data_IF_521421888009
#
_entry.id   IF_521421888009
#
_cell.length_a   1.000
_cell.length_b   1.000
_cell.length_c   1.000
_cell.angle_alpha   90.00
_cell.angle_beta   90.00
_cell.angle_gamma   90.00
#
_symmetry.space_group_name_H-M   'P 1'
#
loop_
_entity.id
_entity.type
_entity.pdbx_description
1 polymer ?
#
# COMPACT_ATOMS: atom_id res chain seq x y z
N UNK A 1 -34.85 -31.88 -0.47
CA UNK A 1 -34.91 -32.82 -1.81
C UNK A 1 -33.18 -33.31 -1.85
N UNK A 2 -32.85 -34.07 -2.17
CA UNK A 2 -31.26 -34.85 -2.41
C UNK A 2 -31.26 -35.03 -3.62
N UNK A 3 -30.44 -34.25 -4.29
CA UNK A 3 -29.86 -34.50 -5.94
C UNK A 3 -28.29 -34.72 -6.12
N UNK A 4 -28.22 -36.46 -5.89
CA UNK A 4 -26.56 -37.06 -5.96
C UNK A 4 -26.29 -36.49 -7.55
N UNK A 5 -25.14 -35.60 -7.64
CA UNK A 5 -24.43 -35.58 -8.99
C UNK A 5 -23.31 -36.92 -9.22
N UNK A 6 -23.71 -37.90 -10.32
CA UNK A 6 -22.92 -38.87 -10.27
C UNK A 6 -21.43 -38.00 -10.52
N UNK A 7 -20.49 -39.23 -10.18
CA UNK A 7 -19.05 -39.09 -11.18
C UNK A 7 -18.97 -38.87 -12.49
N UNK A 8 -18.75 -38.31 -13.38
CA UNK A 8 -18.55 -38.29 -14.92
C UNK A 8 -16.92 -37.97 -15.40
N UNK A 9 -16.84 -38.96 -16.25
CA UNK A 9 -15.47 -39.19 -16.54
C UNK A 9 -14.86 -37.51 -17.17
N UNK A 10 -13.64 -36.95 -16.33
CA UNK A 10 -13.35 -36.03 -16.72
C UNK A 10 -12.77 -36.46 -17.89
N UNK A 11 -12.83 -35.97 -18.95
CA UNK A 11 -12.20 -36.00 -20.91
C UNK A 11 -12.58 -34.89 -21.45
N UNK A 12 -12.83 -33.42 -20.92
CA UNK A 12 -12.68 -32.04 -21.58
C UNK A 12 -11.86 -31.80 -22.95
N UNK A 13 -11.98 -31.51 -24.17
CA UNK A 13 -11.60 -31.03 -24.89
C UNK A 13 -9.82 -30.68 -24.55
N UNK A 14 -8.77 -31.12 -24.58
CA UNK A 14 -7.41 -30.63 -24.34
C UNK A 14 -7.40 -28.78 -25.44
N UNK A 15 -7.16 -28.26 -24.87
CA UNK A 15 -7.24 -26.71 -25.51
C UNK A 15 -6.05 -26.29 -26.74
N UNK A 16 -5.34 -27.41 -27.21
CA UNK A 16 -4.13 -27.14 -27.67
C UNK A 16 -3.99 -28.67 -28.22
N UNK A 17 -4.07 -28.15 -29.77
CA UNK A 17 -3.72 -29.55 -30.34
C UNK A 17 -2.11 -29.31 -30.72
N UNK A 18 -0.81 -30.06 -30.42
CA UNK A 18 0.26 -30.39 -30.54
C UNK A 18 0.71 -31.22 -32.11
N UNK A 19 0.21 -30.71 -33.60
CA UNK A 19 0.60 -30.92 -34.94
C UNK A 19 2.44 -30.52 -35.20
N UNK A 20 3.10 -31.23 -35.43
CA UNK A 20 4.27 -31.02 -36.25
C UNK A 20 4.40 -30.55 -37.25
N UNK A 21 4.70 -29.55 -38.39
CA UNK A 21 5.22 -28.93 -39.79
C UNK A 21 5.98 -30.26 -40.02
N UNK A 22 6.34 -29.87 -41.42
CA UNK A 22 7.44 -31.25 -42.22
C UNK A 22 9.12 -30.87 -43.31
N UNK A 23 9.35 -29.80 -43.67
CA UNK A 23 11.03 -28.87 -43.49
C UNK A 23 11.05 -27.07 -43.90
N UNK A 24 11.82 -27.15 -42.74
CA UNK A 24 12.99 -25.42 -42.34
C UNK A 24 13.63 -25.24 -42.03
N UNK A 25 14.55 -24.35 -41.29
CA UNK A 25 16.32 -24.38 -41.31
C UNK A 25 16.37 -22.96 -40.04
N UNK A 26 17.67 -23.39 -39.15
CA UNK A 26 17.91 -22.53 -38.03
C UNK A 26 19.73 -22.23 -38.40
N UNK A 27 19.99 -20.85 -38.12
CA UNK A 27 21.53 -20.41 -38.09
C UNK A 27 21.84 -20.18 -36.60
N UNK A 28 23.08 -21.26 -36.05
CA UNK A 28 23.46 -21.07 -34.83
C UNK A 28 24.58 -20.27 -35.09
N UNK A 29 24.98 -19.09 -34.85
CA UNK A 29 26.00 -18.09 -34.65
C UNK A 29 26.95 -18.46 -33.08
N UNK A 30 28.04 -18.93 -33.10
CA UNK A 30 28.94 -19.57 -31.80
C UNK A 30 29.92 -18.78 -31.69
N UNK A 31 29.97 -17.75 -30.45
CA UNK A 31 31.20 -16.60 -30.30
C UNK A 31 32.07 -17.37 -29.44
N UNK A 32 33.30 -17.77 -29.85
CA UNK A 32 34.04 -17.85 -28.84
C UNK A 32 35.74 -17.18 -28.70
N UNK A 33 35.67 -17.11 -27.14
CA UNK A 33 36.78 -15.97 -26.78
C UNK A 33 37.85 -17.27 -26.25
N UNK A 34 39.14 -16.93 -27.20
CA UNK A 34 39.96 -17.53 -27.00
C UNK A 34 41.45 -16.91 -25.88
N UNK A 35 41.64 -17.91 -24.87
CA UNK A 35 42.81 -16.65 -23.72
C UNK A 35 44.02 -15.96 -23.94
N UNK A 36 43.75 -15.74 -25.12
CA UNK A 36 44.54 -14.11 -25.61
C UNK A 36 43.69 -13.20 -25.50
N UNK A 37 42.23 -13.01 -25.24
CA UNK A 37 41.49 -12.32 -25.74
C UNK A 37 41.07 -12.09 -27.19
N UNK A 38 41.05 -12.42 -28.15
CA UNK A 38 40.42 -12.44 -29.49
C UNK A 38 39.01 -13.24 -29.18
N UNK A 39 38.55 -12.75 -30.02
CA UNK A 39 36.97 -13.35 -29.94
C UNK A 39 36.87 -13.66 -31.76
N UNK A 40 36.28 -14.99 -31.83
CA UNK A 40 36.07 -15.57 -33.05
C UNK A 40 34.26 -16.05 -33.26
N UNK A 41 34.12 -15.47 -34.29
CA UNK A 41 32.56 -16.23 -34.41
C UNK A 41 32.51 -16.89 -35.58
N UNK A 42 31.34 -18.48 -35.16
CA UNK A 42 31.44 -19.37 -36.36
C UNK A 42 30.25 -19.43 -36.62
N UNK A 43 29.46 -19.68 -37.49
CA UNK A 43 28.61 -20.39 -38.17
C UNK A 43 27.98 -21.56 -38.62
N UNK A 44 26.86 -22.22 -38.17
CA UNK A 44 26.58 -23.54 -38.14
C UNK A 44 25.45 -23.20 -38.35
N UNK A 45 24.58 -24.21 -39.53
CA UNK A 45 22.85 -24.02 -40.30
C UNK A 45 22.69 -25.39 -40.50
N UNK A 46 21.31 -25.98 -39.85
CA UNK A 46 20.68 -26.96 -40.16
C UNK A 46 19.45 -27.35 -40.26
N UNK A 47 18.76 -28.16 -41.11
CA UNK A 47 17.55 -28.04 -41.17
C UNK A 47 16.47 -29.08 -40.36
N UNK A 48 15.85 -28.76 -40.33
CA UNK A 48 14.51 -29.55 -39.46
C UNK A 48 12.99 -29.56 -40.16
N UNK A 49 12.52 -30.44 -39.93
CA UNK A 49 11.47 -31.30 -40.71
C UNK A 49 10.05 -29.75 -40.40
N UNK A 50 9.58 -29.17 -40.72
CA UNK A 50 8.95 -27.58 -40.75
C UNK A 50 8.02 -27.08 -42.04
N UNK A 51 6.59 -27.84 -42.38
CA UNK A 51 6.00 -27.24 -44.36
C UNK A 51 4.65 -27.54 -44.37
N UNK A 52 3.59 -27.44 -45.11
CA UNK A 52 2.45 -27.24 -45.61
C UNK A 52 1.95 -28.13 -46.79
N UNK A 53 0.49 -28.10 -47.17
CA UNK A 53 -0.16 -28.62 -48.14
C UNK A 53 -0.34 -27.09 -49.50
N UNK A 54 -1.33 -27.86 -50.64
CA UNK A 54 -0.74 -26.69 -51.48
C UNK A 54 -1.80 -25.41 -51.73
N UNK A 55 -1.67 -24.30 -52.79
CA UNK A 55 -2.48 -23.53 -52.83
C UNK A 55 -3.84 -23.34 -53.11
N UNK A 56 -4.51 -22.54 -52.48
CA UNK A 56 -5.94 -21.82 -52.82
C UNK A 56 -5.52 -20.14 -53.69
N UNK A 57 -6.33 -19.72 -54.47
CA UNK A 57 -5.92 -18.77 -55.67
C UNK A 57 -5.76 -17.21 -54.67
N UNK A 58 -5.26 -16.78 -55.20
CA UNK A 58 -4.60 -15.55 -54.69
C UNK A 58 -6.03 -14.63 -55.01
N UNK A 59 -7.04 -13.62 -54.12
CA UNK A 59 -7.46 -12.46 -54.77
C UNK A 59 -6.84 -11.50 -54.10
N UNK A 60 -6.27 -10.21 -55.08
CA UNK A 60 -5.56 -9.48 -54.25
C UNK A 60 -6.74 -8.58 -53.41
N UNK A 61 -6.04 -8.52 -52.40
CA UNK A 61 -6.24 -7.16 -51.13
C UNK A 61 -6.60 -5.38 -52.00
N UNK A 62 -8.01 -5.05 -52.19
CA UNK A 62 -7.58 -3.82 -52.38
C UNK A 62 -6.49 -2.78 -51.60
N UNK A 63 -5.91 -1.65 -52.90
CA UNK A 63 -4.92 -1.17 -51.83
C UNK A 63 -5.58 0.32 -51.16
N UNK A 64 -5.36 0.14 -49.90
CA UNK A 64 -5.63 0.96 -49.32
C UNK A 64 -4.33 2.01 -49.00
N UNK A 65 -4.30 3.01 -49.47
CA UNK A 65 -3.17 3.94 -49.63
C UNK A 65 -3.56 4.79 -48.22
N UNK A 66 -2.64 5.14 -47.27
CA UNK A 66 -2.69 5.31 -46.11
C UNK A 66 -2.39 7.12 -46.37
N UNK A 67 -3.72 7.71 -47.07
CA UNK A 67 -3.99 9.18 -46.94
C UNK A 67 -4.32 9.68 -45.75
N UNK A 68 -2.92 10.47 -45.01
CA UNK A 68 -3.10 11.15 -43.65
C UNK A 68 -4.46 11.99 -43.74
N UNK A 69 -4.88 12.54 -44.96
CA UNK A 69 -5.39 13.91 -45.33
C UNK A 69 -7.41 13.33 -44.87
N UNK A 70 -7.65 12.10 -45.05
CA UNK A 70 -8.76 11.52 -44.89
C UNK A 70 -9.55 10.79 -43.83
N UNK A 71 -8.98 10.90 -42.65
CA UNK A 71 -9.50 10.00 -41.83
C UNK A 71 -10.71 10.92 -40.82
N UNK A 72 -11.44 11.02 -41.72
CA UNK A 72 -13.02 12.09 -41.24
C UNK A 72 -14.26 11.14 -41.42
N UNK A 73 -13.72 10.13 -41.27
CA UNK A 73 -14.75 8.32 -40.62
C UNK A 73 -15.44 8.96 -39.19
N UNK A 74 -14.85 9.43 -38.28
CA UNK A 74 -15.20 9.82 -37.09
C UNK A 74 -15.80 11.29 -36.74
N UNK A 75 -15.62 11.63 -38.14
CA UNK A 75 -16.08 13.29 -38.08
C UNK A 75 -17.55 13.51 -38.38
N UNK A 76 -18.41 12.76 -38.80
CA UNK A 76 -19.92 13.26 -38.26
C UNK A 76 -21.01 12.07 -37.92
N UNK A 77 -21.13 12.99 -37.35
CA UNK A 77 -23.40 12.17 -36.44
C UNK A 77 -22.96 10.83 -35.89
N UNK A 78 -21.68 10.38 -35.35
CA UNK A 78 -21.59 9.03 -34.38
C UNK A 78 -21.12 8.82 -33.23
N UNK A 79 -21.27 10.10 -32.62
CA UNK A 79 -20.26 10.52 -31.00
C UNK A 79 -21.15 9.51 -30.12
N UNK A 80 -20.36 8.97 -29.50
CA UNK A 80 -20.86 8.18 -28.50
C UNK A 80 -20.95 9.21 -27.44
N UNK A 81 -21.58 9.82 -26.17
CA UNK A 81 -21.97 11.31 -25.61
C UNK A 81 -21.07 10.83 -24.81
N UNK A 82 -19.62 11.77 -24.28
CA UNK A 82 -18.60 11.75 -23.61
C UNK A 82 -19.60 12.56 -22.54
N UNK A 83 -19.63 11.44 -20.89
CA UNK A 83 -19.75 11.88 -20.27
C UNK A 83 -19.59 13.18 -19.38
N UNK A 84 -20.45 14.59 -19.80
CA UNK A 84 -19.62 15.73 -19.62
C UNK A 84 -19.09 16.08 -17.93
N UNK A 85 -18.28 16.06 -18.25
CA UNK A 85 -16.77 15.94 -17.03
C UNK A 85 -17.55 17.56 -16.25
N UNK A 86 -18.02 18.30 -16.46
CA UNK A 86 -18.28 19.96 -16.04
C UNK A 86 -19.58 20.55 -16.92
N UNK A 87 -20.69 21.84 -15.84
CA UNK A 87 -21.85 21.75 -16.71
C UNK A 87 -21.00 22.77 -17.84
N UNK A 88 -19.53 23.30 -18.28
CA UNK A 88 -19.69 23.88 -19.65
C UNK A 88 -19.54 23.28 -20.58
N UNK A 89 -18.84 22.15 -20.62
CA UNK A 89 -18.75 21.38 -21.44
C UNK A 89 -20.63 20.46 -22.15
N UNK A 90 -21.49 21.11 -21.32
CA UNK A 90 -23.33 20.66 -21.72
C UNK A 90 -23.75 22.63 -22.07
N UNK A 91 -22.62 23.07 -22.34
CA UNK A 91 -23.47 24.26 -23.40
C UNK A 91 -23.76 25.40 -21.87
N UNK A 92 -23.91 24.77 -20.70
CA UNK A 92 -24.57 25.59 -19.53
C UNK A 92 -24.14 26.69 -19.39
N UNK A 93 -23.96 27.95 -20.29
CA UNK A 93 -22.84 29.37 -19.39
C UNK A 93 -23.09 29.49 -18.02
N UNK A 94 -22.47 29.04 -17.08
CA UNK A 94 -21.99 29.66 -16.17
C UNK A 94 -21.91 31.08 -15.75
N UNK A 95 -22.40 31.67 -14.70
CA UNK A 95 -21.84 33.12 -14.98
C UNK A 95 -20.83 33.57 -14.23
N UNK A 96 -19.82 33.99 -14.96
CA UNK A 96 -17.73 33.91 -14.47
C UNK A 96 -18.04 34.21 -12.78
N UNK A 97 -17.44 33.20 -12.39
CA UNK A 97 -16.98 33.34 -11.23
C UNK A 97 -16.47 34.55 -10.31
N UNK A 98 -16.92 35.18 -9.57
CA UNK A 98 -16.54 36.94 -8.99
C UNK A 98 -14.87 36.44 -8.65
N UNK A 99 -13.54 37.33 -9.31
CA UNK A 99 -13.04 37.45 -9.51
C UNK A 99 -12.07 38.60 -8.46
N UNK A 100 -11.71 37.84 -7.14
CA UNK A 100 -10.81 39.03 -6.23
C UNK A 100 -9.59 38.50 -6.03
N UNK A 101 -8.66 39.91 -5.66
CA UNK A 101 -7.31 40.05 -5.60
C UNK A 101 -6.44 38.95 -5.38
N UNK A 102 -7.34 38.58 -3.96
CA UNK A 102 -6.18 37.40 -3.26
C UNK A 102 -6.46 36.31 -3.51
N UNK A 103 -7.98 35.85 -4.67
CA UNK A 103 -8.48 34.25 -5.42
C UNK A 103 -6.94 34.77 -6.06
N UNK A 104 -7.17 35.83 -7.72
CA UNK A 104 -6.14 35.49 -8.59
C UNK A 104 -4.47 35.89 -7.94
N UNK A 105 -5.02 36.26 -7.04
CA UNK A 105 -2.61 36.54 -6.38
C UNK A 105 -2.73 36.42 -5.38
N UNK A 106 -2.79 35.24 -4.33
CA UNK A 106 -3.64 35.21 -3.26
C UNK A 106 -1.86 35.45 -2.28
N UNK A 107 -0.57 35.15 -3.13
CA UNK A 107 0.61 35.63 -2.00
C UNK A 107 0.79 36.91 -2.45
N UNK A 108 0.68 37.63 -3.30
CA UNK A 108 0.47 38.90 -3.17
C UNK A 108 -0.02 39.56 -2.22
N UNK A 109 -1.31 39.58 -2.12
CA UNK A 109 -2.10 39.73 -1.02
C UNK A 109 -1.75 39.70 0.26
N UNK A 110 -0.96 38.01 0.42
CA UNK A 110 -0.38 37.85 1.69
C UNK A 110 0.77 38.56 2.48
N UNK A 111 1.69 39.11 1.80
CA UNK A 111 2.96 39.93 1.64
C UNK A 111 2.84 41.06 2.49
N UNK A 112 1.82 41.37 2.88
CA UNK A 112 1.63 42.70 3.79
C UNK A 112 1.34 41.90 5.53
N UNK A 113 0.92 40.88 5.36
CA UNK A 113 0.62 39.68 6.66
C UNK A 113 1.43 39.30 7.31
N UNK A 114 2.40 39.62 6.68
CA UNK A 114 3.93 38.75 7.08
C UNK A 114 4.21 38.62 8.87
N UNK A 115 4.26 40.02 9.34
CA UNK A 115 4.70 40.40 10.33
C UNK A 115 3.14 40.00 11.55
N UNK A 116 2.05 40.48 11.17
CA UNK A 116 1.23 39.68 11.77
C UNK A 116 0.54 38.35 11.96
N UNK A 117 0.38 37.43 10.76
CA UNK A 117 0.75 36.04 10.80
C UNK A 117 2.14 35.44 11.79
N UNK A 118 3.01 36.36 11.90
CA UNK A 118 4.68 35.92 12.81
C UNK A 118 4.29 36.05 14.13
N UNK A 119 3.68 36.88 14.15
CA UNK A 119 3.39 37.65 15.62
C UNK A 119 2.14 36.49 16.23
N UNK A 120 0.88 36.48 15.50
CA UNK A 120 -0.07 35.55 16.27
C UNK A 120 0.76 34.02 16.41
N UNK A 121 1.53 33.60 15.46
CA UNK A 121 2.15 32.43 15.36
C UNK A 121 2.78 32.34 16.41
N UNK A 122 3.64 33.32 16.98
CA UNK A 122 4.78 33.51 18.39
C UNK A 122 3.98 33.55 19.55
N UNK A 123 2.65 33.95 18.77
CA UNK A 123 1.72 34.06 20.22
C UNK A 123 1.06 32.56 20.52
N UNK A 124 0.63 32.58 19.57
CA UNK A 124 0.28 30.88 19.39
C UNK A 124 1.34 29.49 20.54
N UNK A 125 2.57 30.04 19.82
CA UNK A 125 3.57 28.83 20.75
C UNK A 125 4.00 29.38 22.07
N UNK A 126 3.92 30.81 21.96
CA UNK A 126 4.02 31.41 23.78
C UNK A 126 2.54 31.41 24.51
N UNK A 127 2.58 31.44 25.79
CA UNK A 127 1.77 31.89 26.80
C UNK A 127 -0.29 32.90 26.00
N UNK A 128 0.34 33.76 25.09
CA UNK A 128 -0.55 34.11 24.41
C UNK A 128 -1.21 35.45 25.53
N UNK A 129 -2.43 35.54 25.39
CA UNK A 129 -3.35 36.21 26.82
C UNK A 129 -3.20 35.88 28.05
N UNK A 130 -2.86 34.45 28.10
CA UNK A 130 -2.51 33.40 29.12
C UNK A 130 -1.43 33.92 29.75
N UNK A 131 -0.63 34.87 29.67
CA UNK A 131 0.58 35.52 30.29
C UNK A 131 0.67 36.28 31.58
N UNK A 132 -0.69 36.64 31.68
CA UNK A 132 -1.22 37.98 32.67
C UNK A 132 -2.39 37.55 33.42
N UNK A 133 -2.83 36.10 33.17
CA UNK A 133 -3.84 35.62 33.72
C UNK A 133 -3.11 33.93 34.00
N UNK A 134 -2.91 33.31 35.13
CA UNK A 134 -2.04 32.15 35.36
C UNK A 134 -3.24 31.00 36.18
N UNK A 135 -4.29 31.76 36.33
CA UNK A 135 -5.76 30.84 37.19
C UNK A 135 -6.15 30.00 35.88
N UNK A 136 -6.22 28.70 36.89
CA UNK A 136 -6.62 27.53 36.04
C UNK A 136 -8.47 27.71 35.27
N UNK A 137 -8.51 27.96 34.41
CA UNK A 137 -10.46 28.30 34.09
C UNK A 137 -11.32 27.12 34.55
N UNK A 138 -10.70 25.93 34.17
CA UNK A 138 -11.54 24.63 34.91
C UNK A 138 -11.72 24.88 36.56
N UNK A 139 -10.72 24.69 37.21
CA UNK A 139 -10.80 25.73 38.65
C UNK A 139 -11.68 26.32 38.69
N UNK A 140 -11.91 27.46 38.30
CA UNK A 140 -12.22 28.99 39.05
C UNK A 140 -13.84 28.57 38.52
N UNK A 141 -14.09 28.07 36.86
CA UNK A 141 -15.50 27.63 36.84
C UNK A 141 -16.41 26.85 37.72
N UNK A 142 -15.99 25.63 38.37
CA UNK A 142 -15.83 24.59 38.89
C UNK A 142 -16.19 24.85 40.38
N UNK A 143 -15.52 26.16 40.96
CA UNK A 143 -15.29 26.68 42.34
C UNK A 143 -14.34 25.51 43.19
N UNK A 144 -13.36 25.00 42.54
CA UNK A 144 -12.29 24.58 42.94
C UNK A 144 -10.81 24.98 43.56
N UNK A 145 -11.56 25.85 43.81
CA UNK A 145 -10.01 27.26 44.68
C UNK A 145 -9.56 27.76 43.11
N UNK A 146 -8.95 28.96 43.32
CA UNK A 146 -7.66 29.33 42.62
C UNK A 146 -6.13 28.68 41.99
N UNK A 147 -6.72 27.31 41.74
CA UNK A 147 -5.37 26.75 41.10
C UNK A 147 -4.42 27.41 40.07
N UNK A 148 -3.15 27.31 39.96
CA UNK A 148 -1.77 28.12 38.76
C UNK A 148 -2.47 26.81 37.78
N UNK A 149 -2.78 27.58 36.57
CA UNK A 149 -2.60 26.88 35.18
C UNK A 149 -1.34 27.07 34.71
N UNK A 150 -0.68 25.90 34.77
CA UNK A 150 0.80 25.54 34.11
C UNK A 150 0.98 24.56 33.39
N UNK A 151 -0.20 23.90 32.73
CA UNK A 151 0.02 22.77 32.17
C UNK A 151 -0.67 23.33 30.36
N UNK A 152 -0.48 23.23 29.40
CA UNK A 152 -1.23 23.59 28.27
C UNK A 152 -1.04 22.09 27.68
N UNK A 153 -2.26 21.83 26.54
CA UNK A 153 -2.44 20.88 25.74
C UNK A 153 -2.03 21.23 24.33
N UNK A 154 -1.12 20.58 23.60
CA UNK A 154 -0.89 21.27 22.12
C UNK A 154 -2.10 21.03 21.04
N UNK A 155 -2.73 19.55 21.17
CA UNK A 155 -3.12 18.98 20.23
C UNK A 155 -4.89 19.41 20.82
N UNK A 156 -5.11 19.61 21.88
CA UNK A 156 -6.89 20.17 22.28
C UNK A 156 -7.24 21.83 21.51
N UNK A 157 -8.11 21.93 20.83
CA UNK A 157 -8.60 23.50 20.69
C UNK A 157 -8.46 23.77 21.89
N UNK A 158 -8.47 25.75 21.90
CA UNK A 158 -8.35 26.77 22.77
C UNK A 158 -6.91 26.79 23.50
N UNK A 159 -6.75 25.76 23.43
CA UNK A 159 -5.29 25.59 24.14
C UNK A 159 -4.83 26.57 25.34
N UNK A 160 -5.78 26.12 26.25
CA UNK A 160 -6.09 26.34 27.71
C UNK A 160 -4.86 26.12 28.62
N UNK A 161 -4.67 27.06 29.55
CA UNK A 161 -3.12 26.82 30.82
C UNK A 161 -4.28 26.31 32.19
N UNK A 162 -4.12 25.18 32.43
CA UNK A 162 -4.84 24.18 33.09
C UNK A 162 -4.05 23.56 34.14
N UNK A 163 -4.35 24.04 35.72
CA UNK A 163 -3.97 22.88 36.26
C UNK A 163 -3.64 21.03 36.28
N UNK A 164 -2.47 20.72 36.45
CA UNK A 164 -1.96 19.69 36.74
C UNK A 164 -3.48 18.01 36.63
N UNK A 165 -4.24 18.78 37.78
CA UNK A 165 -5.25 17.71 38.21
C UNK A 165 -6.74 18.04 36.97
N UNK A 166 -6.78 19.11 36.72
CA UNK A 166 -7.63 19.66 35.31
C UNK A 166 -7.50 19.35 34.16
N UNK A 167 -6.07 19.28 33.84
CA UNK A 167 -5.44 18.61 32.51
C UNK A 167 -4.92 17.27 32.42
N UNK A 168 -5.39 16.63 33.76
CA UNK A 168 -5.26 15.02 34.07
C UNK A 168 -6.65 14.65 33.46
N UNK A 169 -7.41 15.44 34.15
CA UNK A 169 -9.20 15.05 33.67
C UNK A 169 -9.59 15.24 32.78
N UNK A 170 -9.41 16.41 31.94
CA UNK A 170 -9.70 16.49 30.31
C UNK A 170 -9.18 15.74 29.50
N UNK A 171 -7.89 14.71 29.77
CA UNK A 171 -7.10 13.81 28.99
C UNK A 171 -7.40 12.55 29.06
N UNK A 172 -8.97 12.59 30.27
CA UNK A 172 -9.31 10.84 30.60
C UNK A 172 -9.20 10.01 29.44
N UNK A 173 -10.30 10.89 28.35
CA UNK A 173 -10.48 10.18 27.27
C UNK A 173 -9.36 10.66 25.81
N UNK A 174 -8.62 11.76 25.94
CA UNK A 174 -7.83 11.56 25.04
C UNK A 174 -6.07 11.77 25.61
N UNK A 175 -5.89 10.41 25.92
CA UNK A 175 -4.35 9.54 26.63
C UNK A 175 -3.60 9.51 25.50
N UNK A 176 -3.53 10.23 23.85
CA UNK A 176 -2.34 9.95 23.32
C UNK A 176 -2.57 11.76 22.72
N UNK A 177 -2.88 12.94 23.52
CA UNK A 177 -2.32 14.26 23.48
C UNK A 177 -1.59 14.94 23.79
N UNK A 178 -0.37 15.24 23.66
CA UNK A 178 1.15 16.07 23.94
C UNK A 178 0.61 17.31 24.64
N UNK A 179 1.41 17.40 26.06
CA UNK A 179 1.04 18.07 26.81
C UNK A 179 2.34 18.94 27.12
N UNK A 180 1.96 19.89 27.27
CA UNK A 180 3.41 21.02 28.25
C UNK A 180 2.84 21.47 28.85
N UNK A 181 4.13 21.36 29.63
CA UNK A 181 4.33 22.60 31.64
C UNK A 181 5.26 23.38 31.21
N UNK A 182 4.56 24.80 31.62
CA UNK A 182 5.64 26.29 31.88
C UNK A 182 5.98 26.21 32.77
N UNK A 183 7.34 26.34 32.46
CA UNK A 183 8.54 26.38 33.96
C UNK A 183 9.89 27.13 32.84
N UNK A 184 11.05 27.90 34.09
CA UNK A 184 11.48 28.54 33.81
C UNK A 184 11.70 29.31 32.21
N UNK A 185 10.70 29.81 32.12
CA UNK A 185 10.33 31.05 30.75
C UNK A 185 9.70 30.09 29.41
N UNK A 186 9.88 28.15 29.58
CA UNK A 186 9.78 28.07 28.47
C UNK A 186 8.75 26.42 28.72
N UNK A 187 7.98 26.10 27.55
CA UNK A 187 7.20 25.40 27.82
C UNK A 187 7.95 23.74 27.60
N UNK A 188 7.68 22.78 28.71
CA UNK A 188 8.65 21.61 28.47
C UNK A 188 7.79 20.60 28.42
N UNK A 189 7.92 19.38 27.46
CA UNK A 189 6.85 18.62 27.26
C UNK A 189 6.67 17.38 28.39
N UNK A 190 5.84 17.24 28.53
CA UNK A 190 5.26 16.38 30.01
C UNK A 190 4.50 15.03 29.54
N UNK A 191 4.53 13.90 30.11
CA UNK A 191 3.77 12.64 29.51
C UNK A 191 2.34 12.46 30.04
N UNK A 192 1.22 12.74 29.62
CA UNK A 192 0.26 12.12 30.41
C UNK A 192 0.05 11.02 31.28
N UNK A 193 1.11 10.63 31.35
CA UNK A 193 1.30 9.62 32.56
C UNK A 193 1.67 9.70 34.12
N UNK A 194 2.49 10.77 33.82
CA UNK A 194 2.94 11.94 34.86
C UNK A 194 2.38 12.69 35.38
N UNK A 195 0.84 13.18 34.87
CA UNK A 195 0.08 13.39 35.45
C UNK A 195 -1.16 12.51 36.19
N UNK A 196 -0.69 11.64 36.04
CA UNK A 196 -1.85 10.36 36.94
C UNK A 196 -2.52 9.83 35.55
N UNK A 197 -2.84 10.20 34.13
CA UNK A 197 -3.52 9.86 33.23
C UNK A 197 -3.56 8.89 33.32
N UNK A 198 -4.46 7.17 33.00
CA UNK A 198 -4.20 6.11 32.97
C UNK A 198 -5.13 5.61 32.00
N UNK A 199 -4.80 4.77 31.05
CA UNK A 199 -5.47 4.20 29.79
C UNK A 199 -5.96 2.64 30.62
N UNK A 200 -6.97 3.17 31.20
CA UNK A 200 -7.56 1.55 31.21
C UNK A 200 -8.33 0.77 30.30
N UNK A 201 -7.82 -0.44 30.07
CA UNK A 201 -8.49 -1.09 29.41
C UNK A 201 -10.18 -2.01 29.52
N UNK A 202 -10.97 -2.82 28.76
CA UNK A 202 -11.71 -3.04 29.15
C UNK A 202 -13.12 -2.47 28.77
N UNK A 203 -14.20 -2.94 28.11
CA UNK A 203 -15.45 -1.80 27.40
C UNK A 203 -16.44 -1.70 28.64
N UNK A 204 -16.17 -2.31 29.83
CA UNK A 204 -17.18 -1.86 30.83
C UNK A 204 -17.05 -0.82 31.80
N UNK A 205 -15.59 -0.53 31.39
CA UNK A 205 -15.09 0.96 31.92
C UNK A 205 -15.16 2.17 31.68
N UNK A 206 -15.97 3.21 31.99
CA UNK A 206 -16.02 4.41 31.54
C UNK A 206 -14.26 5.32 31.28
N UNK A 207 -14.17 6.13 30.43
CA UNK A 207 -12.91 6.71 30.41
C UNK A 207 -11.99 7.28 31.73
N UNK A 208 -11.09 7.33 32.46
CA UNK A 208 -10.50 7.27 33.31
C UNK A 208 -11.29 7.12 34.80
N UNK A 209 -12.14 5.93 34.88
CA UNK A 209 -12.66 5.13 35.65
C UNK A 209 -11.05 4.13 36.11
N UNK A 210 -11.45 3.02 37.04
CA UNK A 210 -10.03 1.85 37.35
C UNK A 210 -11.03 0.98 37.25
N UNK A 211 -10.23 -0.40 36.92
CA UNK A 211 -10.71 -1.62 37.49
C UNK A 211 -10.14 -2.27 38.35
N UNK A 212 -10.91 -2.43 39.53
CA UNK A 212 -10.57 -3.21 41.29
C UNK A 212 -9.51 -4.00 40.74
N UNK A 213 -10.24 -5.57 39.44
CA UNK A 213 -9.53 -6.64 39.14
C UNK A 213 -8.53 -6.15 38.34
N UNK A 214 -8.04 -5.05 37.94
CA UNK A 214 -7.00 -5.03 36.86
C UNK A 214 -5.69 -4.73 37.06
N UNK A 215 -4.86 -5.13 36.12
CA UNK A 215 -3.34 -5.15 36.41
C UNK A 215 -2.69 -4.27 35.49
N UNK A 216 -1.87 -3.48 36.80
CA UNK A 216 -0.74 -2.71 35.79
C UNK A 216 0.36 -3.32 34.46
N UNK A 217 -0.19 -2.85 33.61
CA UNK A 217 0.53 -2.97 32.16
C UNK A 217 2.24 -2.91 32.50
N UNK A 218 3.14 -3.28 31.70
CA UNK A 218 4.51 -3.03 31.65
C UNK A 218 4.98 -0.86 31.94
N UNK A 219 5.51 -0.79 32.66
CA UNK A 219 5.78 0.45 32.89
C UNK A 219 6.77 1.39 32.01
N UNK A 220 7.43 0.45 30.56
CA UNK A 220 7.79 1.16 29.42
C UNK A 220 6.83 1.01 28.23
N UNK A 221 5.70 0.91 28.84
CA UNK A 221 4.48 0.30 27.63
C UNK A 221 4.43 1.82 26.93
N UNK A 222 4.73 1.90 25.48
CA UNK A 222 4.65 2.43 24.50
C UNK A 222 3.22 2.51 23.58
N UNK A 223 3.05 3.55 23.12
CA UNK A 223 1.75 3.67 22.10
C UNK A 223 2.37 4.54 21.14
N UNK A 224 1.91 4.12 19.99
CA UNK A 224 2.78 4.99 18.68
C UNK A 224 1.34 5.60 18.19
N UNK A 225 1.30 7.01 18.34
CA UNK A 225 0.32 7.93 17.48
C UNK A 225 0.43 8.99 16.25
N UNK A 226 -0.28 8.92 15.52
CA UNK A 226 -0.32 9.99 14.24
C UNK A 226 0.61 11.44 14.96
N UNK A 227 0.25 11.75 15.72
CA UNK A 227 1.17 12.95 16.57
C UNK A 227 2.56 12.61 17.43
N UNK A 228 2.69 11.25 17.50
CA UNK A 228 3.94 11.30 18.04
C UNK A 228 4.02 9.49 19.13
N UNK A 229 5.16 9.46 19.78
CA UNK A 229 5.70 8.30 20.45
C UNK A 229 5.28 8.98 21.70
N UNK A 230 4.22 8.08 22.53
CA UNK A 230 3.65 8.35 23.63
C UNK A 230 4.11 7.11 24.60
N UNK A 231 4.77 7.82 26.06
CA UNK A 231 4.06 6.50 26.75
C UNK A 231 3.06 6.74 28.16
N UNK A 232 2.58 5.62 27.98
CA UNK A 232 1.28 5.92 28.57
C UNK A 232 1.39 4.66 30.20
N UNK A 233 0.61 4.87 31.39
CA UNK A 233 0.62 3.96 31.93
C UNK A 233 -1.09 2.87 31.80
N UNK A 234 -0.39 1.84 30.92
CA UNK A 234 -1.88 1.27 30.91
C UNK A 234 -2.35 0.29 32.04
N UNK A 235 -3.56 -0.29 31.94
CA UNK A 235 -3.76 -0.96 33.11
C UNK A 235 -5.21 -1.96 32.16
N UNK A 236 -5.15 -3.79 32.47
CA UNK A 236 -5.93 -4.31 31.75
C UNK A 236 -7.20 -4.41 32.69
N UNK A 237 -7.96 -5.05 32.56
CA UNK A 237 -9.15 -5.55 33.05
C UNK A 237 -9.73 -7.18 33.08
N UNK A 238 -10.29 -7.39 34.54
CA UNK A 238 -10.45 -8.53 34.76
C UNK A 238 -11.89 -8.78 35.32
N UNK A 239 -12.55 -7.51 35.35
CA UNK A 239 -14.54 -7.85 35.23
C UNK A 239 -14.78 -8.65 34.61
N UNK A 240 -15.25 -9.31 34.72
CA UNK A 240 -16.13 -10.83 34.29
C UNK A 240 -17.72 -11.22 34.70
N UNK A 241 -18.89 -11.24 33.99
CA UNK A 241 -19.77 -12.19 34.68
C UNK A 241 -19.65 -12.99 35.18
N UNK A 242 -20.50 -13.68 36.37
CA UNK A 242 -20.23 -15.17 36.64
C UNK A 242 -20.04 -16.33 35.51
N UNK A 243 -19.27 -17.27 35.72
CA UNK A 243 -18.70 -18.56 34.90
C UNK A 243 -18.02 -18.02 33.53
N UNK A 244 -17.87 -16.84 33.44
CA UNK A 244 -16.85 -16.42 32.00
C UNK A 244 -15.34 -15.88 32.50
N UNK A 245 -14.53 -16.46 31.55
CA UNK A 245 -13.17 -16.10 32.00
C UNK A 245 -12.64 -14.76 31.48
N UNK A 246 -11.88 -13.84 32.35
CA UNK A 246 -11.33 -12.44 31.57
C UNK A 246 -10.86 -12.61 30.11
N UNK A 247 -11.33 -11.73 29.34
CA UNK A 247 -10.63 -11.30 27.85
C UNK A 247 -9.27 -11.04 27.50
N UNK A 248 -8.85 -11.57 27.09
CA UNK A 248 -7.60 -11.48 26.73
C UNK A 248 -6.68 -10.17 26.86
N UNK A 249 -5.90 -9.51 26.75
CA UNK A 249 -5.10 -9.01 27.16
C UNK A 249 -5.11 -8.38 25.55
N UNK A 250 -4.75 -8.93 24.68
CA UNK A 250 -4.58 -8.69 23.07
C UNK A 250 -5.77 -8.50 22.17
N UNK A 251 -6.99 -9.11 22.90
CA UNK A 251 -8.18 -8.47 22.34
C UNK A 251 -8.66 -7.39 23.22
N UNK A 252 -8.17 -7.22 24.66
CA UNK A 252 -9.12 -5.57 25.49
C UNK A 252 -8.27 -4.43 24.33
N UNK A 253 -6.59 -4.75 24.06
CA UNK A 253 -6.01 -3.88 23.09
C UNK A 253 -6.46 -3.51 22.40
N UNK A 254 -7.29 -4.41 21.28
CA UNK A 254 -7.82 -4.62 19.78
C UNK A 254 -9.30 -3.68 19.87
N UNK A 255 -9.73 -4.34 21.08
CA UNK A 255 -11.43 -3.08 21.35
C UNK A 255 -10.89 -1.77 21.46
N UNK A 256 -10.02 -1.31 22.62
CA UNK A 256 -10.06 -0.01 22.48
C UNK A 256 -8.72 0.54 21.34
N UNK A 257 -9.09 0.01 20.50
CA UNK A 257 -8.35 0.73 19.35
C UNK A 257 -6.51 0.49 19.04
N UNK A 258 -6.31 0.26 19.50
CA UNK A 258 -4.71 -0.38 19.97
C UNK A 258 -4.40 -1.37 18.99
N UNK A 259 -3.22 -1.38 18.38
CA UNK A 259 -3.10 -2.62 17.82
C UNK A 259 -1.61 -2.90 18.53
N UNK A 260 -1.50 -4.18 19.21
CA UNK A 260 -0.25 -4.77 19.55
C UNK A 260 0.70 -5.10 18.68
N UNK A 261 2.01 -5.24 19.16
CA UNK A 261 3.29 -5.21 18.15
C UNK A 261 3.31 -6.87 18.04
N UNK A 262 2.69 -7.85 19.54
CA UNK A 262 3.24 -8.84 19.98
C UNK A 262 2.01 -9.52 20.43
N UNK A 263 1.55 -11.01 20.76
CA UNK A 263 0.26 -11.26 20.67
C UNK A 263 0.43 -11.29 22.82
N UNK A 264 1.70 -11.74 23.08
CA UNK A 264 1.59 -11.93 24.03
C UNK A 264 3.00 -10.87 24.82
N UNK A 265 2.39 -10.19 25.97
CA UNK A 265 3.36 -9.76 26.72
C UNK A 265 3.60 -8.12 26.18
N UNK A 266 2.59 -7.19 25.17
CA UNK A 266 2.95 -6.46 24.18
C UNK A 266 3.48 -5.16 24.96
N UNK A 267 4.84 -4.54 24.79
CA UNK A 267 5.19 -3.66 25.48
C UNK A 267 5.22 -2.17 24.23
N UNK A 268 4.27 -2.48 23.17
CA UNK A 268 4.34 -1.59 22.08
C UNK A 268 2.67 -1.78 21.12
N UNK A 269 2.19 -0.87 21.00
CA UNK A 269 0.93 -0.78 20.31
C UNK A 269 1.08 0.41 19.54
N UNK A 270 0.26 0.25 18.18
CA UNK A 270 0.27 1.24 16.96
C UNK A 270 -1.44 2.00 17.25
N UNK A 271 -2.14 3.01 17.63
CA UNK A 271 -3.36 3.29 17.54
C UNK A 271 -3.66 3.15 15.90
N UNK A 272 -4.95 2.40 15.77
CA UNK A 272 -5.72 1.98 14.30
C UNK A 272 -5.92 2.89 13.51
N UNK A 273 -5.87 4.50 14.03
CA UNK A 273 -5.70 5.72 12.81
C UNK A 273 -4.26 5.71 12.59
N UNK A 274 -3.20 5.45 13.76
CA UNK A 274 -1.56 5.70 12.66
C UNK A 274 -1.94 4.42 11.56
N UNK A 275 -2.12 3.53 12.47
CA UNK A 275 -2.21 2.20 11.52
C UNK A 275 -2.79 2.34 9.69
N UNK A 276 -3.46 3.67 10.20
CA UNK A 276 -4.52 3.55 8.46
C UNK A 276 -3.87 4.66 7.98
N UNK A 277 -3.42 5.72 8.98
CA UNK A 277 -2.35 6.81 8.14
C UNK A 277 -1.86 5.91 6.90
N UNK A 278 -0.22 5.44 8.18
CA UNK A 278 0.60 4.54 7.67
C UNK A 278 0.20 3.48 6.17
N UNK A 279 -1.16 3.24 6.29
CA UNK A 279 -1.44 2.13 5.56
C UNK A 279 -2.08 3.08 3.99
N UNK A 280 -2.40 4.21 4.00
CA UNK A 280 -2.69 4.70 3.15
C UNK A 280 -0.88 6.09 2.55
N UNK A 281 -0.55 6.23 3.40
CA UNK A 281 0.64 7.08 2.50
C UNK A 281 1.69 6.00 2.39
N UNK A 282 1.86 4.58 2.65
CA UNK A 282 2.50 4.05 2.05
C UNK A 282 1.71 2.65 0.73
N UNK A 283 0.90 3.04 0.28
CA UNK A 283 0.02 3.20 -0.96
C UNK A 283 0.49 4.39 -1.88
N UNK A 284 -0.44 5.53 -1.27
CA UNK A 284 -0.30 6.65 -2.26
C UNK A 284 0.64 7.72 -2.71
N UNK A 285 1.75 8.02 -1.26
CA UNK A 285 2.71 8.45 -1.03
C UNK A 285 3.89 7.49 -1.12
N UNK A 286 4.06 6.66 -1.54
CA UNK A 286 4.83 5.62 -1.60
C UNK A 286 5.65 5.40 -0.44
N UNK A 287 5.36 6.02 0.69
CA UNK A 287 6.39 6.92 2.13
C UNK A 287 6.61 4.85 2.89
N UNK A 288 7.99 5.10 2.42
CA UNK A 288 8.63 3.85 3.77
C UNK A 288 8.63 3.82 5.05
N UNK A 289 8.77 2.30 5.52
CA UNK A 289 8.45 2.37 6.90
C UNK A 289 9.08 3.21 8.03
N UNK A 290 10.49 3.33 7.51
CA UNK A 290 11.18 3.87 7.77
C UNK A 290 11.02 5.42 8.03
N UNK A 291 10.95 6.08 6.64
CA UNK A 291 10.82 7.71 7.10
C UNK A 291 9.44 7.94 7.77
N UNK A 292 8.35 7.77 7.93
CA UNK A 292 7.73 7.09 8.28
C UNK A 292 7.21 7.27 9.66
N UNK A 293 8.37 6.01 10.49
CA UNK A 293 8.38 6.13 11.50
C UNK A 293 9.20 7.50 12.42
N UNK A 294 10.44 7.70 11.49
CA UNK A 294 11.18 9.32 11.67
C UNK A 294 10.22 10.29 11.99
N UNK A 295 9.36 10.70 10.93
CA UNK A 295 8.46 11.39 11.34
C UNK A 295 7.43 11.40 12.70
N UNK A 296 7.15 10.42 12.90
CA UNK A 296 7.03 10.16 14.56
C UNK A 296 7.45 10.46 15.61
N UNK A 297 9.27 9.97 15.08
CA UNK A 297 9.99 10.77 15.78
C UNK A 297 10.46 12.23 16.37
N UNK A 298 10.38 12.98 14.82
CA UNK A 298 10.95 14.18 14.93
C UNK A 298 9.39 14.82 15.51
N UNK A 299 8.32 14.33 15.20
CA UNK A 299 6.87 14.78 15.58
C UNK A 299 7.13 14.51 17.24
N UNK A 300 7.86 13.96 17.89
CA UNK A 300 7.47 13.78 19.08
C UNK A 300 9.22 15.00 19.85
N UNK A 301 9.75 14.54 19.38
CA UNK A 301 11.39 15.04 19.24
C UNK A 301 12.17 15.43 17.95
N UNK A 302 12.19 16.74 17.75
CA UNK A 302 13.40 17.47 16.53
C UNK A 302 14.41 17.51 16.86
N UNK A 303 14.73 17.89 17.99
CA UNK A 303 15.83 18.58 18.49
C UNK A 303 16.88 17.40 19.25
N UNK A 304 16.77 16.66 18.68
CA UNK A 304 17.16 15.48 19.29
C UNK A 304 18.36 15.79 20.90
N UNK A 305 17.54 16.12 21.82
CA UNK A 305 17.76 16.27 23.26
C UNK A 305 17.07 15.27 23.67
N UNK A 306 15.59 14.62 23.46
CA UNK A 306 15.33 13.76 24.20
C UNK A 306 15.71 12.68 23.43
N UNK A 307 16.25 11.17 24.52
CA UNK A 307 16.40 9.87 24.13
C UNK A 307 14.89 9.13 23.83
N UNK A 308 14.30 9.23 22.74
CA UNK A 308 13.06 8.90 22.72
C UNK A 308 13.16 6.91 22.35
N UNK A 309 12.52 6.07 23.18
CA UNK A 309 12.80 4.58 22.79
C UNK A 309 12.92 4.02 21.47
N UNK A 310 13.48 3.33 20.71
CA UNK A 310 13.43 3.02 19.80
C UNK A 310 12.24 1.63 19.63
N UNK A 311 11.40 1.83 18.52
CA UNK A 311 10.19 0.97 18.21
C UNK A 311 9.91 0.96 16.68
N UNK A 312 11.32 0.82 16.18
CA UNK A 312 10.77 1.28 14.49
C UNK A 312 10.88 -0.50 14.07
N UNK A 313 11.17 -1.43 14.92
CA UNK A 313 11.67 -2.85 15.08
C UNK A 313 9.71 -3.30 15.59
N UNK A 314 9.11 -2.46 16.26
CA UNK A 314 7.86 -3.10 16.68
C UNK A 314 6.68 -2.54 15.44
N UNK A 315 6.81 -0.98 14.70
CA UNK A 315 6.24 -0.63 14.21
C UNK A 315 6.02 -1.79 12.69
N UNK A 316 7.66 -1.62 12.47
CA UNK A 316 7.36 -3.28 11.02
C UNK A 316 6.17 -3.72 11.20
N UNK A 317 6.88 -4.71 12.41
CA UNK A 317 5.95 -6.13 12.91
C UNK A 317 4.27 -5.54 12.91
N UNK A 318 3.70 -4.62 13.43
CA UNK A 318 2.40 -3.59 13.12
C UNK A 318 1.95 -3.21 11.79
N UNK A 319 2.85 -3.16 11.19
CA UNK A 319 2.49 -2.57 9.66
C UNK A 319 2.05 -4.05 8.75
N UNK A 320 3.35 -5.15 8.56
CA UNK A 320 3.35 -6.18 8.13
C UNK A 320 1.80 -6.70 8.58
N UNK A 321 1.65 -6.92 10.06
CA UNK A 321 0.42 -7.71 10.61
C UNK A 321 -0.96 -7.17 10.27
N UNK A 322 -0.97 -5.76 10.07
CA UNK A 322 -2.07 -4.62 9.38
C UNK A 322 -2.19 -4.86 7.93
N UNK A 323 -1.45 -4.59 7.07
CA UNK A 323 -1.38 -5.07 5.71
C UNK A 323 -2.08 -6.62 5.51
N UNK A 324 -1.71 -7.86 6.30
CA UNK A 324 -2.12 -8.97 6.05
C UNK A 324 -3.55 -8.74 6.53
N UNK A 325 -4.10 -8.59 7.58
CA UNK A 325 -5.65 -8.52 8.70
C UNK A 325 -6.46 -7.56 6.93
N UNK A 326 -5.82 -6.50 6.63
CA UNK A 326 -6.49 -5.66 5.77
C UNK A 326 -6.86 -6.60 4.23
N UNK A 327 -5.90 -7.32 4.27
CA UNK A 327 -5.80 -7.99 2.73
C UNK A 327 -6.90 -9.35 3.12
N UNK A 328 -6.74 -9.56 4.34
CA UNK A 328 -7.83 -11.20 4.59
C UNK A 328 -9.09 -10.72 4.78
N UNK A 329 -9.36 -9.44 5.06
CA UNK A 329 -10.56 -8.79 4.94
C UNK A 329 -11.40 -8.36 3.89
N UNK A 330 -10.20 -7.58 3.27
CA UNK A 330 -11.03 -7.21 2.01
C UNK A 330 -11.66 -8.71 1.20
N UNK A 331 -10.75 -9.78 0.98
CA UNK A 331 -10.99 -10.97 1.03
C UNK A 331 -12.30 -11.29 1.38
N UNK A 332 -12.91 -11.04 1.99
CA UNK A 332 -14.33 -11.52 2.22
C UNK A 332 -14.17 -12.86 3.96
N UNK A 333 -12.48 -12.86 4.40
CA UNK A 333 -12.57 -13.44 5.11
C UNK A 333 -13.26 -13.72 6.36
N UNK A 334 -13.62 -12.32 7.16
CA UNK A 334 -14.13 -12.07 8.54
C UNK A 334 -15.93 -12.99 8.32
N UNK A 335 -16.21 -13.19 7.11
CA UNK A 335 -17.69 -13.54 7.02
C UNK A 335 -17.23 -15.16 6.44
N UNK A 336 -16.36 -15.51 6.14
CA UNK A 336 -16.31 -17.16 5.71
C UNK A 336 -17.23 -18.17 6.07
N UNK A 337 -17.73 -18.76 5.75
CA UNK A 337 -18.96 -19.91 6.53
C UNK A 337 -18.00 -20.96 7.41
N UNK A 338 -16.42 -21.18 6.68
CA UNK A 338 -15.94 -22.12 7.09
C UNK A 338 -15.27 -21.96 8.51
N UNK A 339 -15.16 -23.28 9.72
CA UNK A 339 -14.82 -22.79 10.98
C UNK A 339 -13.10 -22.39 11.17
N UNK A 340 -12.33 -22.55 10.34
CA UNK A 340 -11.11 -22.10 10.01
C UNK A 340 -10.91 -20.67 9.59
N UNK A 341 -11.92 -20.06 8.77
CA UNK A 341 -11.94 -18.90 8.11
C UNK A 341 -10.89 -18.40 7.10
N UNK A 342 -9.89 -17.81 8.36
CA UNK A 342 -8.64 -17.24 7.37
C UNK A 342 -7.19 -18.35 7.20
N UNK A 343 -7.36 -19.17 7.73
CA UNK A 343 -6.82 -20.88 7.41
C UNK A 343 -6.88 -21.17 6.39
N UNK A 344 -8.36 -21.75 6.28
CA UNK A 344 -8.93 -21.57 4.90
C UNK A 344 -8.87 -21.29 3.61
N UNK A 345 -8.16 -20.14 3.78
CA UNK A 345 -7.67 -19.50 2.37
C UNK A 345 -7.19 -20.56 1.30
N UNK A 346 -7.60 -20.54 0.63
CA UNK A 346 -7.10 -21.43 -0.52
C UNK A 346 -6.31 -20.43 -1.49
N UNK A 347 -5.17 -21.48 -2.10
CA UNK A 347 -3.94 -20.41 -3.38
C UNK A 347 -5.15 -20.02 -4.32
N UNK A 348 -4.24 -18.78 -4.36
CA UNK A 348 -4.99 -17.66 -5.30
C UNK A 348 -6.42 -16.73 -4.94
N UNK A 349 -7.01 -17.30 -3.49
CA UNK A 349 -8.42 -17.06 -3.34
C UNK A 349 -8.00 -15.49 -2.62
N UNK A 350 -7.28 -14.75 -2.85
CA UNK A 350 -7.12 -13.14 -2.48
C UNK A 350 -6.43 -12.52 -3.34
N UNK A 351 -6.48 -13.38 -4.48
CA UNK A 351 -6.23 -12.48 -5.82
C UNK A 351 -6.95 -11.57 -6.35
N UNK A 352 -6.52 -10.54 -6.69
CA UNK A 352 -7.67 -9.67 -7.56
C UNK A 352 -7.71 -10.79 -9.19
N UNK A 353 -8.33 -10.84 -9.65
CA UNK A 353 -7.98 -11.31 -10.96
C UNK A 353 -8.50 -10.14 -11.81
N UNK A 354 -7.73 -9.98 -12.76
CA UNK A 354 -7.63 -8.75 -14.07
C UNK A 354 -9.26 -8.69 -14.93
N UNK A 355 -9.94 -7.56 -14.59
CA UNK A 355 -11.08 -7.43 -15.15
C UNK A 355 -11.43 -7.34 -16.96
N UNK A 356 -9.66 -6.93 -17.67
CA UNK A 356 -9.55 -7.13 -18.84
C UNK A 356 -9.07 -8.09 -19.55
N UNK A 357 -8.57 -8.75 -18.39
CA UNK A 357 -8.08 -10.38 -19.32
C UNK A 357 -9.42 -11.30 -19.44
N UNK A 358 -9.45 -12.30 -20.61
CA UNK A 358 -11.18 -13.02 -20.70
C UNK A 358 -10.71 -13.67 -20.40
N UNK A 359 -11.95 -14.27 -19.50
CA UNK A 359 -12.33 -15.20 -19.02
C UNK A 359 -13.36 -15.80 -18.87
N UNK A 360 -13.42 -16.92 -19.69
CA UNK A 360 -14.69 -17.80 -20.18
C UNK A 360 -15.72 -18.21 -18.94
N UNK A 361 -17.02 -17.28 -19.32
CA UNK A 361 -18.79 -17.73 -18.42
C UNK A 361 -17.92 -16.57 -17.47
N UNK A 362 -17.09 -15.38 -17.42
CA UNK A 362 -17.64 -14.17 -16.77
C UNK A 362 -17.51 -12.68 -17.36
N UNK A 363 -16.73 -13.08 -18.30
CA UNK A 363 -16.43 -11.30 -19.52
C UNK A 363 -16.55 -11.76 -20.87
N UNK A 364 -16.38 -13.06 -21.27
CA UNK A 364 -17.20 -13.82 -22.82
C UNK A 364 -18.41 -13.76 -22.55
N UNK A 365 -18.75 -13.79 -24.13
CA UNK A 365 -19.81 -14.52 -24.38
C UNK A 365 -20.02 -15.42 -24.35
N UNK A 366 -21.15 -16.41 -24.59
CA UNK A 366 -20.59 -17.99 -24.47
C UNK A 366 -20.52 -18.49 -25.55
N UNK A 367 -20.92 -18.00 -26.63
CA UNK A 367 -20.74 -18.38 -28.07
C UNK A 367 -18.97 -17.94 -28.42
N UNK A 368 -18.40 -17.52 -27.83
CA UNK A 368 -16.54 -16.55 -27.84
C UNK A 368 -15.67 -18.01 -28.81
N UNK A 369 -16.17 -19.29 -28.65
CA UNK A 369 -15.54 -20.10 -28.98
C UNK A 369 -15.57 -20.24 -30.71
N UNK A 370 -17.10 -20.11 -30.83
CA UNK A 370 -17.49 -20.19 -32.52
C UNK A 370 -17.17 -19.00 -33.74
N UNK A 371 -16.50 -18.09 -33.10
CA UNK A 371 -15.91 -16.69 -33.47
C UNK A 371 -14.72 -16.91 -34.59
N UNK A 372 -14.80 -16.17 -35.85
CA UNK A 372 -13.92 -16.90 -36.85
C UNK A 372 -12.42 -16.41 -36.60
N UNK A 373 -11.38 -16.89 -37.18
CA UNK A 373 -10.12 -16.73 -36.77
C UNK A 373 -9.66 -15.78 -36.84
N UNK A 374 -9.98 -15.27 -38.09
CA UNK A 374 -9.87 -13.11 -38.34
C UNK A 374 -10.25 -12.34 -37.38
N UNK A 375 -11.36 -13.11 -36.42
CA UNK A 375 -11.65 -12.31 -35.56
C UNK A 375 -11.43 -12.95 -33.78
N UNK A 376 -10.88 -13.78 -33.87
CA UNK A 376 -10.51 -14.68 -32.77
C UNK A 376 -9.32 -13.68 -31.82
N UNK A 377 -8.93 -12.77 -32.68
CA UNK A 377 -7.76 -12.07 -31.61
C UNK A 377 -8.79 -10.89 -30.53
N UNK A 378 -9.85 -10.83 -30.55
CA UNK A 378 -10.42 -10.09 -29.63
C UNK A 378 -10.73 -10.70 -27.99
N UNK A 379 -10.62 -12.30 -28.22
CA UNK A 379 -10.68 -13.16 -27.10
C UNK A 379 -9.31 -13.65 -26.85
N UNK A 380 -8.31 -12.90 -27.28
CA UNK A 380 -6.87 -13.69 -26.75
C UNK A 380 -6.54 -12.63 -25.33
N UNK A 381 -5.60 -13.47 -25.04
CA UNK A 381 -4.82 -13.39 -23.22
C UNK A 381 -3.37 -13.06 -23.85
N UNK A 382 -3.39 -11.83 -24.14
CA UNK A 382 -1.92 -10.95 -24.36
C UNK A 382 -1.39 -11.10 -22.53
N UNK A 383 -0.29 -12.12 -22.55
CA UNK A 383 0.56 -12.17 -21.85
C UNK A 383 1.93 -11.12 -21.78
N UNK A 384 1.93 -10.23 -21.84
CA UNK A 384 2.97 -8.93 -21.58
C UNK A 384 4.10 -9.37 -20.28
N UNK A 385 5.12 -9.71 -20.56
CA UNK A 385 6.46 -10.31 -19.02
C UNK A 385 6.99 -9.02 -19.41
N UNK A 386 6.65 -7.89 -18.58
CA UNK A 386 7.50 -7.06 -18.21
C UNK A 386 8.72 -7.74 -17.46
N UNK A 387 9.75 -7.47 -18.07
CA UNK A 387 11.04 -7.82 -17.22
C UNK A 387 11.64 -7.01 -16.18
N UNK A 388 11.61 -5.64 -16.13
CA UNK A 388 11.74 -4.62 -14.99
C UNK A 388 11.68 -4.92 -13.80
N UNK A 389 11.50 -6.60 -13.42
CA UNK A 389 11.80 -7.04 -11.98
C UNK A 389 12.49 -6.22 -11.20
N UNK A 390 12.64 -5.22 -10.39
CA UNK A 390 13.90 -4.80 -9.55
C UNK A 390 13.88 -5.25 -8.03
N UNK A 391 12.85 -6.47 -7.84
CA UNK A 391 12.46 -7.46 -6.93
C UNK A 391 14.12 -8.26 -6.49
N UNK A 392 14.54 -7.40 -5.58
CA UNK A 392 16.14 -7.83 -5.16
C UNK A 392 15.77 -7.96 -3.43
N UNK A 393 15.53 -9.84 -3.83
CA UNK A 393 15.06 -10.39 -2.69
C UNK A 393 15.88 -10.55 -1.44
N UNK A 394 16.10 -9.34 -0.47
CA UNK A 394 17.28 -9.55 0.09
C UNK A 394 17.16 -10.82 1.25
N UNK A 395 18.01 -11.30 1.65
CA UNK A 395 18.32 -12.50 1.98
C UNK A 395 17.46 -12.77 3.59
N UNK A 396 16.45 -13.38 3.82
CA UNK A 396 15.85 -13.45 4.37
C UNK A 396 16.01 -14.69 5.48
N UNK A 397 16.01 -14.45 6.97
CA UNK A 397 17.11 -15.37 7.91
C UNK A 397 16.94 -17.16 7.76
N UNK A 398 15.30 -16.91 7.89
CA UNK A 398 14.67 -18.34 7.67
C UNK A 398 13.21 -18.24 8.11
N UNK A 399 12.45 -18.96 7.60
CA UNK A 399 10.93 -19.07 7.69
C UNK A 399 10.43 -19.23 8.58
N UNK A 400 10.89 -20.40 9.52
CA UNK A 400 10.81 -20.34 11.18
C UNK A 400 10.90 -19.21 11.87
N UNK A 401 11.80 -18.25 11.32
CA UNK A 401 12.22 -16.49 12.46
C UNK A 401 11.13 -15.71 11.61
N UNK A 402 10.90 -15.53 10.18
CA UNK A 402 10.02 -15.00 9.41
C UNK A 402 8.83 -15.07 8.32
N UNK A 403 8.22 -16.35 8.93
CA UNK A 403 7.10 -16.90 8.38
C UNK A 403 6.12 -15.73 7.35
N UNK A 404 5.98 -16.43 6.01
CA UNK A 404 5.16 -16.05 5.34
C UNK A 404 3.66 -16.28 5.32
N UNK A 405 3.07 -14.79 5.94
CA UNK A 405 1.27 -15.03 6.32
C UNK A 405 0.21 -15.09 5.46
N UNK A 406 0.85 -15.95 4.17
CA UNK A 406 -0.03 -16.56 3.39
C UNK A 406 0.37 -16.88 2.13
N UNK A 407 1.28 -18.46 2.08
CA UNK A 407 1.90 -18.40 1.30
C UNK A 407 0.73 -19.04 0.07
N UNK A 408 1.26 -18.94 -1.22
CA UNK A 408 0.17 -18.91 -2.26
C UNK A 408 -1.43 -17.77 -2.50
N UNK A 409 -1.32 -17.68 -1.30
CA UNK A 409 -2.93 -17.31 -1.69
C UNK A 409 -3.08 -15.97 -2.29
N UNK A 410 -2.81 -15.25 -2.98
CA UNK A 410 -2.77 -14.14 -4.27
C UNK A 410 -1.46 -13.99 -5.24
N UNK A 411 -0.87 -13.26 -5.73
CA UNK A 411 0.22 -13.02 -6.53
C UNK A 411 1.06 -13.96 -6.68
N UNK A 412 1.46 -14.60 -5.50
CA UNK A 412 2.89 -15.33 -4.71
C UNK A 412 2.60 -16.83 -4.87
N UNK A 413 2.94 -17.73 -5.37
CA UNK A 413 2.91 -18.86 -5.25
C UNK A 413 3.81 -19.42 -4.11
N UNK A 414 3.33 -20.30 -3.80
CA UNK A 414 3.92 -20.85 -2.21
C UNK A 414 5.40 -21.17 -2.42
N UNK A 415 6.51 -20.60 -1.19
CA UNK A 415 7.35 -20.89 -1.19
C UNK A 415 7.84 -22.37 -1.40
N UNK A 416 7.21 -23.07 -0.68
CA UNK A 416 7.72 -24.60 -0.48
C UNK A 416 7.73 -25.32 -1.82
N UNK A 417 6.20 -25.46 -2.40
CA UNK A 417 6.15 -26.21 -3.67
C UNK A 417 7.07 -25.41 -4.99
N UNK A 418 7.28 -24.00 -4.59
CA UNK A 418 8.29 -23.20 -5.92
C UNK A 418 9.76 -23.98 -5.88
N UNK A 419 9.87 -23.99 -4.29
CA UNK A 419 11.09 -24.22 -4.20
C UNK A 419 11.52 -26.14 -4.78
N UNK A 420 10.64 -26.47 -4.33
CA UNK A 420 10.40 -28.06 -4.86
C UNK A 420 10.92 -28.16 -6.32
N UNK A 421 9.93 -27.34 -6.91
CA UNK A 421 10.13 -27.32 -8.28
C UNK A 421 11.35 -26.62 -8.91
N UNK A 422 11.55 -25.58 -8.60
CA UNK A 422 13.02 -24.95 -9.00
C UNK A 422 13.91 -26.53 -8.69
N UNK A 423 14.11 -27.49 -8.04
CA UNK A 423 15.25 -27.84 -8.23
C UNK A 423 14.92 -29.67 -8.91
N UNK A 424 13.37 -29.31 -9.84
CA UNK A 424 13.62 -30.14 -10.45
C UNK A 424 14.46 -29.42 -12.30
N UNK A 425 14.70 -28.30 -12.22
CA UNK A 425 15.50 -27.62 -13.48
C UNK A 425 16.81 -27.18 -12.98
N UNK A 426 17.20 -27.40 -11.74
CA UNK A 426 18.07 -26.93 -11.12
C UNK A 426 19.50 -27.20 -12.31
N UNK A 427 19.85 -28.01 -13.41
CA UNK A 427 20.41 -28.59 -14.25
C UNK A 427 20.28 -27.85 -15.76
N UNK A 428 19.14 -27.17 -15.70
CA UNK A 428 18.62 -26.19 -17.13
C UNK A 428 19.77 -25.00 -17.81
N UNK A 429 20.24 -25.00 -18.35
CA UNK A 429 20.80 -23.74 -18.46
C UNK A 429 19.85 -22.22 -18.54
N UNK A 430 19.50 -21.37 -17.73
CA UNK A 430 18.57 -20.22 -17.57
C UNK A 430 18.41 -19.76 -18.82
N UNK A 431 17.72 -19.76 -19.78
CA UNK A 431 17.40 -18.98 -20.76
C UNK A 431 17.45 -17.53 -20.55
N UNK A 432 18.44 -16.88 -20.76
CA UNK A 432 18.66 -15.22 -20.49
C UNK A 432 17.77 -14.60 -21.65
N UNK A 433 16.40 -14.77 -21.87
CA UNK A 433 15.65 -14.35 -22.97
C UNK A 433 15.99 -12.69 -22.82
N UNK A 434 17.00 -12.03 -23.42
CA UNK A 434 16.82 -10.63 -24.00
C UNK A 434 15.85 -10.74 -24.60
N UNK A 435 14.80 -9.60 -24.39
CA UNK A 435 13.63 -9.17 -25.44
C UNK A 435 13.87 -8.40 -25.76
N UNK A 436 14.14 -8.72 -27.00
CA UNK A 436 14.86 -7.73 -28.28
C UNK A 436 13.31 -7.86 -29.27
N UNK A 437 12.63 -6.46 -29.12
CA UNK A 437 12.03 -6.59 -30.30
C UNK A 437 12.17 -6.50 -31.67
N UNK A 438 11.92 -7.48 -32.09
CA UNK A 438 12.26 -8.02 -33.87
C UNK A 438 10.98 -8.01 -34.44
N UNK A 439 10.65 -6.38 -35.12
CA UNK A 439 9.83 -6.19 -35.73
C UNK A 439 10.23 -7.05 -37.13
N UNK A 440 9.44 -8.06 -37.47
CA UNK A 440 9.95 -9.42 -38.63
C UNK A 440 9.94 -8.41 -40.37
N UNK A 441 10.28 -7.49 -40.37
CA UNK A 441 10.62 -6.93 -41.92
C UNK A 441 10.90 -8.19 -43.08
N UNK A 442 10.04 -8.25 -44.13
CA UNK A 442 10.42 -8.86 -45.39
C UNK A 442 11.59 -8.73 -46.34
N UNK A 443 12.13 -9.83 -46.60
CA UNK A 443 13.25 -9.61 -47.22
C UNK A 443 13.43 -9.02 -48.25
N UNK A 444 13.36 -7.59 -48.77
CA UNK A 444 13.33 -7.50 -50.25
C UNK A 444 13.73 -6.04 -50.49
N UNK A 445 14.49 -5.00 -50.02
CA UNK A 445 14.90 -3.95 -49.81
C UNK A 445 16.34 -3.63 -50.11
N UNK A 446 17.47 -3.16 -50.87
CA UNK A 446 18.52 -2.70 -50.69
C UNK A 446 18.58 -0.62 -50.23
N UNK A 447 18.21 -0.93 -49.18
CA UNK A 447 18.33 1.13 -48.67
C UNK A 447 19.33 0.66 -47.53
N UNK A 448 20.01 1.88 -47.26
CA UNK A 448 20.71 2.03 -45.95
C UNK A 448 20.48 2.48 -44.72
N UNK A 449 19.95 1.84 -43.77
CA UNK A 449 19.33 2.26 -42.81
C UNK A 449 20.66 2.61 -41.85
N UNK A 450 20.82 3.55 -41.18
CA UNK A 450 21.88 4.43 -40.05
C UNK A 450 22.07 3.55 -38.86
N UNK A 451 23.59 3.27 -38.34
CA UNK A 451 23.82 2.34 -37.67
C UNK A 451 23.32 3.12 -36.05
N UNK A 452 22.45 2.27 -35.54
CA UNK A 452 21.60 2.52 -33.86
C UNK A 452 23.07 1.82 -33.26
N UNK A 453 24.49 2.46 -33.05
CA UNK A 453 25.02 1.59 -32.45
C UNK A 453 25.98 2.74 -31.75
N UNK A 454 25.57 3.19 -30.92
CA UNK A 454 26.33 4.75 -30.31
C UNK A 454 25.44 5.58 -28.72
N UNK A 455 24.08 4.47 -28.07
CA UNK A 455 23.72 5.05 -26.73
C UNK A 455 23.94 4.67 -25.28
N UNK A 456 24.25 3.06 -26.04
CA UNK A 456 24.72 2.53 -24.71
C UNK A 456 25.79 2.21 -23.80
N UNK A 457 26.34 3.20 -24.09
CA UNK A 457 27.91 3.57 -22.95
C UNK A 457 27.84 4.64 -21.79
N UNK A 458 27.41 5.61 -22.47
CA UNK A 458 27.14 6.91 -21.66
C UNK A 458 26.45 6.90 -20.33
N UNK A 459 26.30 5.59 -19.09
CA UNK A 459 25.28 5.80 -18.15
C UNK A 459 26.75 5.17 -17.32
N UNK A 460 27.53 4.82 -16.91
CA UNK A 460 28.52 5.34 -16.16
C UNK A 460 29.85 5.94 -15.63
N UNK A 461 29.95 6.58 -14.20
CA UNK A 461 30.72 7.73 -14.70
C UNK A 461 29.69 8.90 -14.56
N UNK A 462 29.72 9.12 -13.86
CA UNK A 462 29.79 9.42 -12.24
C UNK A 462 28.87 9.00 -11.27
#
# INVERSE_FOLDING_TARGET
MSRKRKAGNDNGPTMYKHEPRAKARAHNLTVSTASNGQQRVSVSTSTVILQAPPPSPICDPPSIDFDDSRNDFWSENGAIPFNPDNMETMGIKLPPAKRYQNSDAPLVSWLGFRNIQLDERMRYEGRGNKMFDSTCPDCLIKNLGRNEGTYRCEDCYGREMLCAGCCANRHRTLPFHRVKVWKEGYFRPVALRDLGVIVQLGENHAPGTLCLFGLDLNKDFIVLHTNGIHSVRARSCSCTPPGIPPLDLYQQLLRAGLYPATPFDPKTCGTFELMRLFHMLSLQGRVSAYHFYNSLRYNTDNTGTVKLPDRYRAFTLLARKWRHEAMVKRGGRAYDPRPDRVEATAPGELAVLCRACPVPGMNLPDDWQDTPPERAFIYWLSLAKDACFRFKNRLRSSDAKDPTLGPGWAYFVDHGPYLEHCKSYATEEEVIGHLVWAESAAPGSNAGAPTASETCRRARGE
#
